data_IF_010208330743
#
_entry.id   IF_010208330743
#
_cell.length_a   1.000
_cell.length_b   1.000
_cell.length_c   1.000
_cell.angle_alpha   90.00
_cell.angle_beta   90.00
_cell.angle_gamma   90.00
#
_symmetry.space_group_name_H-M   'P 1'
#
loop_
_entity.id
_entity.type
_entity.pdbx_description
1 polymer ?
#
# COMPACT_ATOMS: atom_id res chain seq x y z
N UNK A 1 9.62 -7.37 -28.70
CA UNK A 1 9.10 -7.35 -27.60
C UNK A 1 9.51 -8.07 -26.65
N UNK A 2 10.14 -9.44 -26.81
CA UNK A 2 10.89 -9.62 -25.22
C UNK A 2 11.98 -8.87 -25.08
N UNK A 3 13.14 -8.42 -25.96
CA UNK A 3 14.09 -7.56 -25.59
C UNK A 3 13.47 -6.36 -25.30
N UNK A 4 12.24 -6.02 -25.22
CA UNK A 4 11.72 -4.47 -24.60
C UNK A 4 11.39 -4.60 -23.48
N UNK A 5 10.59 -5.43 -22.99
CA UNK A 5 9.89 -5.60 -21.86
C UNK A 5 10.94 -6.17 -21.00
N UNK A 6 12.42 -6.86 -21.27
CA UNK A 6 13.65 -6.96 -20.13
C UNK A 6 14.37 -5.59 -19.73
N UNK A 7 13.75 -4.77 -20.61
CA UNK A 7 14.22 -3.20 -20.26
C UNK A 7 13.39 -2.12 -19.62
N UNK A 8 12.38 -2.20 -19.53
CA UNK A 8 11.17 -1.89 -18.24
C UNK A 8 11.43 -1.80 -17.20
N UNK A 9 11.64 -0.76 -16.74
CA UNK A 9 11.58 -0.30 -15.29
C UNK A 9 10.23 -0.78 -14.31
N UNK A 10 9.58 -0.46 -14.97
CA UNK A 10 7.73 -0.54 -14.21
C UNK A 10 7.24 -1.32 -15.27
N UNK A 11 6.25 -2.59 -14.41
CA UNK A 11 5.26 -3.65 -14.40
C UNK A 11 4.59 -3.41 -15.33
N UNK A 12 3.63 -2.11 -15.02
CA UNK A 12 2.90 -1.11 -15.97
C UNK A 12 3.40 -1.19 -17.64
N UNK A 13 4.66 -0.85 -17.85
CA UNK A 13 5.55 -0.59 -18.85
C UNK A 13 5.00 -1.67 -19.63
N UNK A 14 5.54 -3.26 -19.25
CA UNK A 14 5.31 -4.59 -19.65
C UNK A 14 3.77 -4.64 -20.21
N UNK A 15 2.54 -4.16 -19.56
CA UNK A 15 1.41 -3.91 -19.38
C UNK A 15 1.27 -3.64 -20.82
N UNK A 16 1.22 -2.01 -20.77
CA UNK A 16 1.01 -1.33 -22.01
C UNK A 16 1.81 -1.63 -23.06
N UNK A 17 3.32 -2.39 -23.49
CA UNK A 17 3.96 -2.85 -24.21
C UNK A 17 2.57 -4.64 -24.86
N UNK A 18 2.53 -5.18 -24.11
CA UNK A 18 1.21 -6.20 -24.43
C UNK A 18 -0.08 -5.85 -25.18
N UNK A 19 -0.79 -4.49 -23.86
CA UNK A 19 -1.86 -3.64 -24.65
C UNK A 19 -1.23 -3.62 -26.38
N UNK A 20 -0.62 -2.91 -26.13
CA UNK A 20 0.23 -2.01 -27.77
C UNK A 20 -0.42 -3.36 -28.68
N UNK A 21 0.39 -4.58 -28.70
CA UNK A 21 0.37 -6.01 -29.12
C UNK A 21 -1.29 -6.85 -29.64
N UNK A 22 -2.15 -6.39 -28.95
CA UNK A 22 -3.69 -6.63 -28.76
C UNK A 22 -4.21 -5.55 -30.23
N UNK A 23 -3.46 -4.73 -29.68
CA UNK A 23 -4.26 -3.17 -30.49
C UNK A 23 -3.52 -3.48 -32.10
N UNK A 24 -2.27 -3.64 -31.89
CA UNK A 24 -1.79 -3.08 -33.03
C UNK A 24 -2.07 -4.23 -34.52
N UNK A 25 -1.13 -5.43 -33.68
CA UNK A 25 -0.59 -6.62 -34.15
C UNK A 25 -2.16 -7.88 -34.47
N UNK A 26 -3.27 -7.90 -33.60
CA UNK A 26 -4.29 -8.74 -33.00
C UNK A 26 -5.55 -7.89 -33.51
N UNK A 27 -5.34 -6.52 -33.93
CA UNK A 27 -6.69 -5.55 -34.15
C UNK A 27 -7.92 -5.83 -33.49
N UNK A 28 -7.39 -5.84 -31.70
CA UNK A 28 -8.66 -6.09 -30.33
C UNK A 28 -8.60 -4.77 -29.80
N UNK A 29 -9.65 -3.91 -29.57
CA UNK A 29 -9.73 -2.56 -28.95
C UNK A 29 -10.09 -2.60 -27.66
N UNK A 30 -11.28 -3.38 -27.18
CA UNK A 30 -11.62 -3.74 -26.07
C UNK A 30 -11.23 -4.68 -25.09
N UNK A 31 -10.27 -4.36 -24.23
CA UNK A 31 -9.79 -5.43 -23.18
C UNK A 31 -9.20 -4.93 -22.46
N UNK A 32 -8.65 -5.46 -21.40
CA UNK A 32 -9.02 -5.43 -19.95
C UNK A 32 -7.77 -6.26 -19.04
N UNK A 33 -6.68 -6.41 -18.19
CA UNK A 33 -6.28 -6.87 -17.68
C UNK A 33 -6.11 -7.21 -16.16
N UNK A 34 -5.88 -7.85 -15.59
CA UNK A 34 -6.82 -8.05 -14.60
C UNK A 34 -5.41 -9.23 -13.68
N UNK A 35 -4.78 -8.78 -12.60
CA UNK A 35 -4.19 -9.84 -11.84
C UNK A 35 -5.13 -10.20 -10.71
N UNK A 36 -4.85 -11.52 -10.08
CA UNK A 36 -5.24 -12.26 -9.58
C UNK A 36 -4.77 -12.66 -8.34
N UNK A 37 -4.58 -12.33 -7.06
CA UNK A 37 -3.71 -13.43 -5.55
C UNK A 37 -4.55 -14.23 -5.40
N UNK A 38 -4.23 -15.43 -6.24
CA UNK A 38 -5.29 -16.41 -5.60
C UNK A 38 -4.86 -17.06 -4.10
N UNK A 39 -4.09 -16.87 -3.58
CA UNK A 39 -4.02 -16.72 -2.08
C UNK A 39 -5.21 -15.60 -1.30
N UNK A 40 -5.13 -14.39 -1.70
CA UNK A 40 -5.82 -13.67 -0.97
C UNK A 40 -7.12 -13.69 -1.41
N UNK A 41 -7.38 -14.05 -2.35
CA UNK A 41 -8.78 -14.38 -3.51
C UNK A 41 -8.76 -12.60 -3.74
N UNK A 42 -7.97 -11.84 -4.17
CA UNK A 42 -8.27 -10.24 -4.49
C UNK A 42 -7.78 -10.19 -5.75
N UNK A 43 -8.45 -9.36 -6.57
CA UNK A 43 -8.29 -9.26 -7.66
C UNK A 43 -7.87 -7.60 -8.15
N UNK A 44 -6.81 -7.06 -8.86
CA UNK A 44 -6.51 -5.80 -9.23
C UNK A 44 -6.89 -5.66 -10.62
N UNK A 45 -7.21 -4.66 -11.00
CA UNK A 45 -7.53 -4.46 -12.47
C UNK A 45 -6.30 -3.12 -13.28
N UNK A 46 -4.90 -4.08 -13.63
CA UNK A 46 -4.02 -3.10 -13.89
C UNK A 46 -3.63 -2.61 -15.68
N UNK A 47 -4.94 -2.93 -15.91
CA UNK A 47 -4.73 -1.80 -17.40
C UNK A 47 -6.29 -1.69 -17.88
N UNK A 48 -6.69 -0.93 -18.25
CA UNK A 48 -7.63 -0.58 -19.31
C UNK A 48 -7.91 -0.07 -20.64
N UNK A 49 -8.17 -1.06 -21.97
CA UNK A 49 -8.19 -0.17 -23.41
C UNK A 49 -9.42 0.86 -23.20
N UNK A 50 -10.32 0.27 -23.14
CA UNK A 50 -11.35 1.32 -23.17
C UNK A 50 -12.67 1.32 -22.63
N UNK A 51 -13.10 0.44 -21.74
CA UNK A 51 -14.04 0.08 -20.38
C UNK A 51 -14.55 -1.27 -19.65
N UNK A 52 -14.39 -1.45 -18.34
CA UNK A 52 -14.53 -2.52 -17.86
C UNK A 52 -16.13 -2.80 -17.49
N UNK A 53 -16.25 -4.00 -18.63
CA UNK A 53 -17.90 -4.51 -18.73
C UNK A 53 -18.35 -5.38 -17.46
N UNK A 54 -17.27 -5.67 -16.41
CA UNK A 54 -17.95 -6.82 -15.40
C UNK A 54 -16.54 -6.07 -14.14
N UNK A 55 -17.16 -6.90 -12.92
CA UNK A 55 -17.29 -6.50 -11.51
C UNK A 55 -15.94 -7.48 -11.03
N UNK A 56 -14.86 -7.44 -11.05
CA UNK A 56 -14.19 -8.76 -10.59
C UNK A 56 -13.54 -7.93 -9.46
N UNK A 57 -13.99 -6.92 -8.60
CA UNK A 57 -13.56 -6.43 -7.67
C UNK A 57 -13.94 -7.37 -6.50
N UNK A 58 -15.33 -7.50 -7.07
CA UNK A 58 -16.60 -7.55 -6.00
C UNK A 58 -16.24 -9.53 -5.78
N UNK A 59 -16.13 -10.27 -5.09
CA UNK A 59 -15.93 -11.40 -4.90
C UNK A 59 -14.90 -11.96 -6.14
N UNK A 60 -13.95 -11.50 -6.51
CA UNK A 60 -13.01 -12.03 -8.13
C UNK A 60 -13.50 -12.55 -9.09
N UNK A 61 -12.66 -13.09 -9.78
CA UNK A 61 -13.19 -13.11 -10.48
C UNK A 61 -13.46 -14.77 -11.72
N UNK A 62 -14.23 -14.73 -12.14
CA UNK A 62 -14.71 -15.93 -12.68
C UNK A 62 -13.86 -17.49 -13.01
N UNK A 63 -13.00 -16.73 -14.40
CA UNK A 63 -11.92 -17.01 -15.25
C UNK A 63 -11.09 -17.84 -14.19
N UNK A 64 -10.25 -16.83 -13.08
CA UNK A 64 -9.35 -16.95 -12.05
C UNK A 64 -9.98 -18.30 -11.11
N UNK A 65 -11.09 -17.93 -10.99
CA UNK A 65 -11.81 -19.13 -9.68
C UNK A 65 -11.91 -20.60 -10.51
N UNK A 66 -12.22 -20.92 -11.74
CA UNK A 66 -12.24 -21.95 -12.14
C UNK A 66 -10.97 -22.80 -12.86
N UNK A 67 -10.01 -21.33 -13.22
CA UNK A 67 -8.81 -21.24 -13.92
C UNK A 67 -8.83 -22.04 -14.91
N UNK A 68 -10.11 -21.53 -15.57
CA UNK A 68 -10.78 -22.03 -17.41
C UNK A 68 -10.70 -20.73 -18.24
N UNK A 69 -10.59 -20.88 -19.30
CA UNK A 69 -11.78 -20.03 -20.13
C UNK A 69 -13.14 -19.72 -20.15
N UNK A 70 -13.42 -18.33 -19.83
CA UNK A 70 -14.28 -18.18 -19.76
C UNK A 70 -14.82 -17.49 -21.01
N UNK A 71 -15.90 -18.18 -21.88
CA UNK A 71 -16.40 -17.65 -23.12
C UNK A 71 -17.52 -17.54 -23.54
N UNK A 72 -18.51 -16.16 -23.92
CA UNK A 72 -19.69 -16.03 -24.02
C UNK A 72 -20.35 -16.83 -24.79
N UNK A 73 -19.66 -17.45 -25.94
CA UNK A 73 -20.64 -17.77 -26.75
C UNK A 73 -20.08 -19.59 -26.74
N UNK A 74 -19.57 -20.00 -25.68
CA UNK A 74 -19.69 -21.39 -25.53
C UNK A 74 -20.52 -21.48 -24.31
N UNK A 75 -20.97 -20.46 -23.51
CA UNK A 75 -22.37 -20.26 -22.73
C UNK A 75 -22.69 -19.06 -22.03
N UNK A 76 -24.27 -18.77 -22.66
CA UNK A 76 -24.22 -17.48 -22.07
C UNK A 76 -24.24 -17.69 -21.11
N UNK A 77 -24.70 -15.96 -20.52
CA UNK A 77 -24.55 -15.77 -19.31
C UNK A 77 -23.22 -16.39 -18.10
N UNK A 78 -22.50 -17.04 -19.09
CA UNK A 78 -20.98 -18.06 -18.02
C UNK A 78 -20.83 -17.14 -16.84
N UNK A 79 -20.28 -16.12 -16.94
CA UNK A 79 -19.86 -14.55 -15.80
C UNK A 79 -20.89 -14.44 -14.93
N UNK A 80 -21.36 -14.55 -13.86
CA UNK A 80 -22.30 -13.63 -13.24
C UNK A 80 -21.47 -12.44 -12.87
N UNK A 81 -20.42 -11.65 -12.94
CA UNK A 81 -19.84 -11.19 -12.75
C UNK A 81 -20.21 -9.60 -14.09
N UNK A 82 -20.22 -10.24 -15.32
CA UNK A 82 -20.37 -9.51 -16.48
C UNK A 82 -21.82 -8.41 -16.28
N UNK A 83 -21.60 -7.52 -16.92
CA UNK A 83 -22.94 -6.58 -16.70
C UNK A 83 -23.58 -5.96 -18.27
N UNK A 84 -22.84 -6.43 -19.37
CA UNK A 84 -23.13 -6.53 -19.87
C UNK A 84 -23.84 -7.36 -21.22
N UNK A 85 -24.51 -6.82 -22.75
CA UNK A 85 -25.44 -7.76 -23.14
C UNK A 85 -24.15 -8.39 -24.56
N UNK A 86 -23.15 -7.46 -24.35
CA UNK A 86 -21.88 -7.95 -25.00
C UNK A 86 -21.43 -9.61 -25.39
N UNK A 87 -20.51 -9.79 -26.37
CA UNK A 87 -19.79 -10.92 -25.63
C UNK A 87 -18.43 -10.48 -25.59
N UNK A 88 -18.03 -11.92 -24.58
CA UNK A 88 -17.01 -11.78 -23.61
C UNK A 88 -16.03 -13.12 -23.90
N UNK A 89 -14.37 -12.60 -23.81
CA UNK A 89 -13.60 -13.86 -23.51
C UNK A 89 -12.38 -13.20 -22.71
N UNK A 90 -13.19 -14.11 -21.48
CA UNK A 90 -11.81 -14.21 -20.40
C UNK A 90 -10.97 -15.41 -20.27
N UNK A 91 -9.43 -14.89 -20.71
CA UNK A 91 -8.43 -16.13 -19.94
C UNK A 91 -7.60 -16.49 -19.29
N UNK A 92 -7.65 -16.60 -18.31
CA UNK A 92 -6.81 -17.06 -17.32
C UNK A 92 -5.09 -17.10 -17.37
N UNK A 93 -4.11 -17.22 -17.06
CA UNK A 93 -2.85 -17.47 -17.42
C UNK A 93 -1.94 -17.33 -15.90
N UNK A 94 -1.85 -18.42 -15.91
CA UNK A 94 -0.59 -18.72 -14.53
C UNK A 94 0.51 -18.42 -15.02
N UNK A 95 0.96 -17.14 -13.88
CA UNK A 95 2.23 -16.29 -13.96
C UNK A 95 2.93 -16.91 -12.95
N UNK A 96 2.44 -17.26 -11.85
CA UNK A 96 3.18 -18.06 -10.50
C UNK A 96 2.04 -19.04 -9.95
N UNK A 97 2.52 -19.65 -8.88
CA UNK A 97 1.45 -20.34 -7.89
C UNK A 97 0.61 -19.40 -7.41
N UNK A 98 1.21 -18.05 -6.76
CA UNK A 98 0.19 -17.05 -6.14
C UNK A 98 -0.26 -15.69 -7.00
N UNK A 99 -0.18 -16.02 -8.38
CA UNK A 99 -0.91 -15.28 -9.15
C UNK A 99 -1.23 -15.11 -10.62
N UNK A 100 -2.17 -15.03 -10.83
CA UNK A 100 -2.80 -15.47 -12.63
C UNK A 100 -3.22 -14.23 -12.84
N UNK A 101 -2.87 -14.29 -14.54
CA UNK A 101 -3.09 -12.98 -15.17
C UNK A 101 -4.24 -12.68 -16.06
N UNK A 102 -4.75 -12.34 -15.75
CA UNK A 102 -6.72 -12.84 -16.80
C UNK A 102 -6.36 -11.32 -18.12
N UNK A 103 -6.38 -11.91 -19.44
CA UNK A 103 -6.75 -11.30 -20.40
C UNK A 103 -8.26 -11.10 -20.23
N UNK A 104 -9.13 -10.17 -20.20
CA UNK A 104 -10.82 -9.80 -20.25
C UNK A 104 -10.93 -9.39 -21.70
N UNK A 105 -11.30 -9.92 -22.45
CA UNK A 105 -11.29 -9.16 -23.72
C UNK A 105 -13.17 -9.14 -23.90
N UNK A 106 -13.73 -7.89 -24.36
CA UNK A 106 -15.48 -8.17 -24.57
C UNK A 106 -15.22 -7.36 -26.67
N UNK A 107 -15.91 -8.57 -26.79
CA UNK A 107 -16.32 -8.37 -28.65
C UNK A 107 -18.18 -8.05 -28.77
N UNK A 108 -18.13 -7.05 -29.54
CA UNK A 108 -19.22 -6.25 -30.14
C UNK A 108 -20.04 -7.54 -30.84
N UNK A 109 -19.53 -8.89 -31.62
CA UNK A 109 -20.00 -9.40 -32.60
C UNK A 109 -19.72 -10.69 -32.22
N UNK A 110 -20.25 -11.84 -32.48
CA UNK A 110 -20.08 -13.54 -32.31
C UNK A 110 -18.90 -13.71 -33.28
N UNK A 111 -18.67 -13.12 -34.05
CA UNK A 111 -18.20 -13.21 -35.30
C UNK A 111 -16.69 -13.06 -34.98
N UNK A 112 -16.62 -11.87 -34.36
CA UNK A 112 -15.19 -11.00 -33.72
C UNK A 112 -14.75 -12.19 -32.39
N UNK A 113 -16.01 -12.39 -31.30
CA UNK A 113 -15.00 -13.49 -30.59
C UNK A 113 -14.91 -14.76 -31.11
N UNK A 114 -15.21 -15.28 -31.89
CA UNK A 114 -14.99 -16.57 -32.63
C UNK A 114 -13.54 -16.39 -33.31
N UNK A 115 -13.04 -14.86 -34.37
CA UNK A 115 -11.63 -14.42 -34.35
C UNK A 115 -10.82 -14.43 -33.52
N UNK A 116 -11.35 -14.00 -32.03
CA UNK A 116 -10.19 -13.88 -30.68
C UNK A 116 -9.82 -15.10 -30.60
N UNK A 117 -10.91 -16.20 -30.67
CA UNK A 117 -10.83 -17.52 -30.15
C UNK A 117 -9.61 -17.94 -30.93
N UNK A 118 -9.22 -18.27 -32.15
CA UNK A 118 -8.80 -18.47 -33.04
C UNK A 118 -7.13 -18.14 -32.83
N UNK A 119 -7.11 -17.00 -31.94
CA UNK A 119 -6.04 -16.09 -31.61
C UNK A 119 -5.13 -16.32 -30.47
N UNK A 120 -6.06 -16.71 -29.70
CA UNK A 120 -5.43 -17.40 -28.27
C UNK A 120 -4.14 -18.22 -28.02
N UNK A 121 -3.75 -19.00 -29.13
CA UNK A 121 -2.92 -19.49 -29.42
C UNK A 121 -1.56 -18.77 -29.26
N UNK A 122 -1.33 -17.63 -29.88
CA UNK A 122 -0.97 -16.39 -30.33
C UNK A 122 -0.77 -15.53 -28.91
N UNK A 123 -1.88 -15.06 -28.32
CA UNK A 123 -1.66 -14.21 -26.96
C UNK A 123 -1.14 -15.26 -25.94
N UNK A 124 -1.04 -16.30 -25.98
CA UNK A 124 -0.50 -17.03 -25.09
C UNK A 124 0.67 -16.95 -25.09
N UNK A 125 1.35 -16.84 -26.61
CA UNK A 125 2.84 -17.28 -26.29
C UNK A 125 3.67 -16.10 -26.44
N UNK A 126 2.95 -14.74 -26.47
CA UNK A 126 3.02 -13.14 -25.92
C UNK A 126 3.10 -13.30 -24.76
N UNK A 127 2.17 -13.79 -23.36
CA UNK A 127 2.16 -13.92 -22.21
C UNK A 127 3.42 -15.18 -21.56
N UNK A 128 3.46 -15.84 -22.15
CA UNK A 128 4.26 -16.89 -21.87
C UNK A 128 5.85 -16.38 -22.00
N UNK A 129 5.80 -15.36 -23.25
CA UNK A 129 7.33 -14.87 -23.41
C UNK A 129 7.12 -13.53 -22.31
N UNK A 130 6.54 -12.65 -21.77
CA UNK A 130 5.99 -11.88 -21.02
C UNK A 130 6.59 -12.76 -18.73
N UNK A 131 5.92 -13.60 -18.85
CA UNK A 131 5.71 -13.87 -17.85
C UNK A 131 6.86 -14.30 -16.95
N UNK A 132 8.62 -14.36 -17.15
CA UNK A 132 9.47 -14.40 -16.44
C UNK A 132 9.56 -12.57 -16.05
N UNK A 133 9.05 -11.45 -16.77
CA UNK A 133 9.35 -10.12 -16.44
C UNK A 133 8.36 -9.51 -15.33
N UNK A 134 6.73 -10.60 -15.69
CA UNK A 134 6.25 -10.00 -14.91
C UNK A 134 6.71 -10.51 -13.63
N UNK A 135 6.71 -11.54 -13.25
CA UNK A 135 6.89 -12.23 -12.33
C UNK A 135 8.57 -11.54 -11.18
N UNK A 136 9.50 -11.10 -12.26
CA UNK A 136 10.66 -10.49 -12.02
C UNK A 136 10.28 -9.25 -11.25
N UNK A 137 9.16 -8.30 -11.30
CA UNK A 137 9.09 -6.74 -11.90
C UNK A 137 8.36 -6.96 -10.27
N UNK A 138 6.96 -8.18 -9.86
CA UNK A 138 6.26 -8.21 -8.53
C UNK A 138 7.34 -8.73 -7.23
N UNK A 139 8.09 -9.67 -7.69
CA UNK A 139 9.44 -9.99 -7.04
C UNK A 139 10.27 -8.70 -6.43
N UNK A 140 10.40 -8.05 -7.51
CA UNK A 140 11.11 -6.73 -6.92
C UNK A 140 9.99 -5.78 -5.82
N UNK A 141 9.15 -5.76 -6.81
CA UNK A 141 7.91 -4.82 -5.96
C UNK A 141 7.63 -5.44 -4.21
N UNK A 142 7.55 -6.55 -4.27
CA UNK A 142 7.39 -7.06 -2.85
C UNK A 142 8.69 -6.96 -2.07
N UNK A 143 9.93 -7.75 -2.33
CA UNK A 143 11.08 -7.08 -1.96
C UNK A 143 11.69 -5.88 -1.37
N UNK A 144 11.26 -4.74 -2.21
CA UNK A 144 11.31 -3.25 -1.89
C UNK A 144 10.57 -3.14 -0.91
N UNK A 145 8.96 -3.79 -1.11
CA UNK A 145 8.25 -3.01 0.09
C UNK A 145 8.37 -3.75 1.43
N UNK A 146 8.73 -4.88 1.34
CA UNK A 146 9.13 -5.64 2.38
C UNK A 146 10.42 -5.15 3.37
N UNK A 147 11.03 -4.61 2.08
CA UNK A 147 12.78 -3.66 2.98
C UNK A 147 12.07 -2.21 3.47
N UNK A 148 10.85 -1.78 3.41
CA UNK A 148 10.40 -0.99 3.78
C UNK A 148 9.24 -0.51 4.80
N UNK A 149 9.05 -1.60 4.73
CA UNK A 149 7.86 -2.08 6.10
C UNK A 149 8.49 -2.66 7.36
N UNK A 150 8.40 -2.22 8.34
CA UNK A 150 8.29 -3.04 9.82
C UNK A 150 7.62 -4.64 9.98
N UNK A 151 8.55 -5.49 9.88
CA UNK A 151 7.32 -6.67 10.36
C UNK A 151 6.27 -6.90 11.05
N UNK A 152 6.61 -6.32 12.63
CA UNK A 152 5.97 -6.46 13.23
C UNK A 152 4.56 -5.61 13.74
N UNK A 153 4.50 -4.10 12.95
CA UNK A 153 3.78 -3.31 12.37
C UNK A 153 2.95 -3.33 11.77
N UNK A 154 3.63 -3.80 10.85
CA UNK A 154 3.71 -3.29 9.32
C UNK A 154 3.31 -1.69 8.79
N UNK A 155 3.68 -0.91 9.38
CA UNK A 155 4.48 0.50 9.22
C UNK A 155 5.53 0.59 8.06
N UNK A 156 5.38 1.66 8.05
CA UNK A 156 6.67 2.13 7.03
C UNK A 156 7.93 2.28 8.08
N UNK A 157 8.90 2.04 7.55
CA UNK A 157 10.55 1.40 8.66
C UNK A 157 10.90 2.98 8.05
N UNK A 158 12.47 3.09 9.03
CA UNK A 158 13.50 4.24 8.64
C UNK A 158 13.48 4.29 7.24
N UNK A 159 13.99 3.48 6.40
CA UNK A 159 14.31 3.65 5.02
C UNK A 159 13.87 4.06 4.21
N UNK A 160 12.30 3.78 4.18
CA UNK A 160 10.90 4.22 3.74
C UNK A 160 10.74 5.66 3.78
N UNK A 161 11.07 6.21 5.32
CA UNK A 161 11.37 7.83 5.77
C UNK A 161 12.61 8.55 4.94
N UNK A 162 13.56 7.98 4.65
CA UNK A 162 14.47 8.28 3.76
C UNK A 162 14.57 8.73 2.57
N UNK A 163 13.70 7.60 1.77
CA UNK A 163 13.35 7.71 0.59
C UNK A 163 11.74 8.45 0.17
N UNK A 164 10.95 8.85 1.57
CA UNK A 164 9.91 9.56 1.51
C UNK A 164 10.63 10.91 1.57
N UNK A 165 11.69 11.27 2.30
CA UNK A 165 12.16 12.75 2.39
C UNK A 165 12.82 13.03 1.08
N UNK A 166 13.74 11.87 0.29
CA UNK A 166 14.37 12.06 -0.90
C UNK A 166 13.62 12.68 -1.98
N UNK A 167 12.19 11.51 -2.07
CA UNK A 167 11.49 11.63 -3.29
C UNK A 167 10.13 12.67 -3.77
N UNK A 168 9.45 12.84 -2.00
CA UNK A 168 8.59 12.89 -2.01
C UNK A 168 8.53 15.08 -1.27
N UNK A 169 9.44 15.03 -0.01
CA UNK A 169 9.45 16.17 0.37
C UNK A 169 10.54 16.99 -0.64
N UNK A 170 11.17 16.86 -1.31
CA UNK A 170 12.44 17.73 -2.10
C UNK A 170 12.05 17.62 -3.55
N UNK A 171 10.79 16.96 -4.54
CA UNK A 171 10.89 16.64 -5.60
C UNK A 171 10.36 17.42 -6.59
N UNK A 172 9.88 18.49 -5.50
CA UNK A 172 8.62 19.59 -6.26
C UNK A 172 6.89 19.50 -6.33
N UNK A 173 6.56 18.39 -5.32
CA UNK A 173 4.69 18.80 -5.62
C UNK A 173 3.70 19.50 -4.15
N UNK A 174 4.62 19.58 -3.14
CA UNK A 174 4.04 20.27 -1.90
C UNK A 174 5.17 22.13 -2.22
N UNK A 175 4.27 23.00 -2.83
CA UNK A 175 4.58 24.07 -2.81
C UNK A 175 4.56 25.15 -1.65
N UNK A 176 5.26 25.05 -0.83
CA UNK A 176 5.13 26.03 0.88
C UNK A 176 4.01 25.56 1.56
N UNK A 177 3.60 24.29 1.45
CA UNK A 177 2.68 23.76 2.18
C UNK A 177 3.24 23.31 3.92
N UNK A 178 3.30 23.72 4.62
CA UNK A 178 4.05 22.77 5.85
C UNK A 178 3.70 21.91 5.98
N UNK A 179 4.57 21.08 6.83
CA UNK A 179 3.71 19.23 7.49
C UNK A 179 4.93 19.25 8.92
N UNK A 180 3.73 18.65 9.62
CA UNK A 180 3.62 17.93 10.78
C UNK A 180 4.59 17.10 11.57
N UNK A 181 5.59 16.96 11.97
CA UNK A 181 6.44 15.90 12.72
C UNK A 181 6.12 15.98 14.05
N UNK A 182 5.69 14.45 14.25
CA UNK A 182 5.78 14.14 15.88
C UNK A 182 6.28 12.84 15.84
N UNK A 183 6.87 12.75 17.30
CA UNK A 183 7.96 12.15 17.87
C UNK A 183 6.86 11.32 18.91
N UNK A 184 6.69 10.33 19.06
CA UNK A 184 5.93 9.11 19.55
C UNK A 184 6.42 8.11 20.31
N UNK A 185 5.99 8.04 21.41
CA UNK A 185 6.82 6.71 21.90
C UNK A 185 6.04 6.48 23.29
N UNK A 186 5.80 5.16 23.73
CA UNK A 186 5.17 3.99 24.83
C UNK A 186 5.58 4.63 26.23
N UNK A 187 4.99 5.20 27.27
CA UNK A 187 5.40 5.54 28.43
C UNK A 187 5.70 4.46 29.43
N UNK A 188 6.92 4.39 29.69
CA UNK A 188 7.57 3.31 30.67
C UNK A 188 7.26 1.42 29.86
N UNK A 189 7.51 2.22 28.41
CA UNK A 189 7.45 0.35 27.88
C UNK A 189 8.43 -0.36 28.39
N UNK A 190 9.72 -0.22 28.80
CA UNK A 190 10.68 -1.14 29.47
C UNK A 190 10.23 -1.80 30.69
N UNK A 191 9.20 -0.85 31.40
CA UNK A 191 8.30 -1.47 32.58
C UNK A 191 7.67 -2.83 31.91
N UNK A 192 7.07 -2.64 30.64
CA UNK A 192 6.47 -3.43 30.37
C UNK A 192 6.82 -5.16 30.40
N UNK A 193 7.85 -4.51 29.18
CA UNK A 193 9.08 -5.89 29.07
C UNK A 193 9.60 -6.48 30.29
N UNK A 194 10.11 -5.63 30.88
CA UNK A 194 10.69 -6.50 32.42
C UNK A 194 9.23 -6.62 33.52
N UNK A 195 8.01 -6.65 33.24
CA UNK A 195 6.95 -7.08 34.28
C UNK A 195 6.53 -8.50 33.58
N UNK A 196 6.24 -8.27 32.28
CA UNK A 196 5.60 -9.38 31.03
C UNK A 196 5.91 -10.01 29.88
N UNK A 197 7.39 -9.47 29.76
CA UNK A 197 7.90 -10.68 29.02
C UNK A 197 7.72 -10.05 27.54
N UNK A 198 8.91 -10.22 26.66
CA UNK A 198 8.62 -8.80 24.80
C UNK A 198 7.77 -9.57 24.53
N UNK A 199 6.75 -10.34 24.59
CA UNK A 199 5.66 -10.96 23.33
C UNK A 199 4.63 -10.06 23.79
N UNK A 200 4.51 -9.35 25.65
CA UNK A 200 3.35 -8.36 25.82
C UNK A 200 3.74 -7.31 25.28
N UNK A 201 5.15 -6.43 25.29
CA UNK A 201 5.45 -5.56 24.62
C UNK A 201 5.43 -5.45 23.14
N UNK A 202 5.56 -6.56 22.33
CA UNK A 202 5.37 -6.93 21.09
C UNK A 202 4.13 -5.85 20.68
N UNK A 203 2.48 -6.97 21.42
CA UNK A 203 1.21 -6.86 21.56
C UNK A 203 1.69 -5.00 21.87
N UNK A 204 1.54 -4.46 22.84
CA UNK A 204 1.88 -2.71 23.12
C UNK A 204 2.51 -1.80 21.79
N UNK A 205 3.55 -2.65 21.24
CA UNK A 205 3.85 -2.09 20.26
C UNK A 205 2.74 -1.77 18.99
N UNK A 206 2.26 -2.95 18.93
CA UNK A 206 1.11 -3.00 18.05
C UNK A 206 -0.17 -2.54 18.21
N UNK A 207 -0.27 -2.71 19.21
CA UNK A 207 -1.85 -1.61 19.93
C UNK A 207 -1.35 0.05 19.48
N UNK A 208 -0.18 0.39 19.72
CA UNK A 208 -0.24 1.77 19.23
C UNK A 208 0.00 2.19 18.03
N UNK A 209 0.84 1.18 17.24
CA UNK A 209 0.73 1.08 16.04
C UNK A 209 -0.50 1.18 15.52
N UNK A 210 -1.49 0.38 15.56
CA UNK A 210 -2.64 0.47 14.53
C UNK A 210 -3.73 1.73 15.64
N UNK A 211 -3.35 2.18 16.58
CA UNK A 211 -4.14 3.96 17.24
C UNK A 211 -3.58 4.79 16.13
N UNK A 212 -2.60 4.63 16.00
CA UNK A 212 -1.57 5.31 14.88
C UNK A 212 -2.44 5.47 13.70
N UNK A 213 -2.50 4.15 12.42
CA UNK A 213 -2.76 4.50 11.46
C UNK A 213 -4.50 4.46 11.69
N UNK A 214 -5.15 3.78 12.91
CA UNK A 214 -6.68 4.74 12.79
C UNK A 214 -7.16 6.61 13.11
N UNK A 215 -6.15 6.81 13.74
CA UNK A 215 -6.71 8.56 13.63
C UNK A 215 -5.33 9.00 12.85
N UNK A 216 -5.00 8.72 12.20
CA UNK A 216 -4.07 9.47 10.97
C UNK A 216 -5.30 8.82 9.60
N UNK A 217 -4.92 9.95 8.36
CA UNK A 217 -5.73 9.91 7.16
C UNK A 217 -4.57 9.15 6.47
N UNK A 218 -5.24 8.73 5.40
CA UNK A 218 -4.51 8.12 4.20
C UNK A 218 -3.30 9.04 3.56
N UNK A 219 -3.06 10.09 3.38
CA UNK A 219 -2.27 10.55 3.10
C UNK A 219 -0.96 10.93 4.34
N UNK A 220 -1.21 10.89 5.61
CA UNK A 220 -0.29 11.25 6.37
C UNK A 220 0.61 9.73 6.48
N UNK A 221 1.94 10.11 6.67
CA UNK A 221 2.77 8.74 7.39
C UNK A 221 3.05 8.43 8.63
N UNK A 222 2.68 7.22 9.26
CA UNK A 222 3.51 6.48 10.20
C UNK A 222 4.49 4.87 10.12
N UNK A 223 5.79 5.57 10.63
CA UNK A 223 7.15 5.28 10.64
C UNK A 223 7.29 4.71 11.78
N UNK A 224 7.74 3.12 11.81
CA UNK A 224 8.04 2.65 12.83
C UNK A 224 9.47 2.86 12.98
N UNK A 225 10.35 4.00 13.21
CA UNK A 225 11.80 4.69 13.42
C UNK A 225 12.53 3.69 14.66
N UNK A 226 12.20 3.37 15.75
CA UNK A 226 13.17 2.43 16.50
C UNK A 226 12.28 1.35 16.86
N UNK A 227 12.87 1.04 18.71
CA UNK A 227 12.14 -0.57 18.98
C UNK A 227 10.64 0.13 18.84
N UNK A 228 10.48 0.82 20.21
CA UNK A 228 9.17 1.29 20.87
C UNK A 228 8.79 2.68 20.35
N UNK A 229 9.49 3.56 19.36
CA UNK A 229 9.59 4.92 18.88
C UNK A 229 9.03 5.34 17.53
N UNK A 230 8.40 5.94 17.05
CA UNK A 230 7.30 6.08 16.08
C UNK A 230 7.58 7.61 15.66
N UNK A 231 7.53 7.58 14.71
CA UNK A 231 7.40 9.09 13.67
C UNK A 231 5.96 9.23 12.93
N UNK A 232 5.23 10.23 13.13
CA UNK A 232 4.18 10.69 12.07
C UNK A 232 4.55 11.89 11.93
N UNK A 233 3.91 11.88 10.33
CA UNK A 233 4.28 12.87 9.54
C UNK A 233 2.71 14.07 8.82
N UNK A 234 2.11 14.95 9.35
CA UNK A 234 0.94 14.98 8.76
C UNK A 234 1.46 16.00 7.77
N UNK A 235 0.66 15.76 6.65
CA UNK A 235 0.87 16.54 5.40
C UNK A 235 -0.11 17.49 5.65
N UNK A 236 -0.31 18.75 5.00
CA UNK A 236 -1.04 20.02 4.71
C UNK A 236 -1.59 20.45 6.13
N UNK A 237 -0.54 20.91 7.45
CA UNK A 237 -1.22 20.67 8.53
C UNK A 237 -0.23 21.71 9.27
N UNK A 238 -1.58 22.39 9.84
CA UNK A 238 -1.23 23.95 10.72
C UNK A 238 -0.52 23.45 12.14
N UNK A 239 0.13 24.45 12.88
CA UNK A 239 0.33 23.85 14.62
C UNK A 239 -0.78 23.44 14.79
N UNK A 240 -1.68 24.25 14.46
CA UNK A 240 -3.26 23.60 15.64
C UNK A 240 -3.76 21.97 15.23
N UNK A 241 -3.90 21.77 13.96
CA UNK A 241 -4.40 20.59 13.31
C UNK A 241 -3.40 19.55 13.74
N UNK A 242 -2.23 19.80 14.26
CA UNK A 242 -1.19 19.11 14.50
C UNK A 242 -1.28 18.39 15.90
N UNK A 243 -1.39 19.40 16.50
CA UNK A 243 -1.69 19.41 18.42
C UNK A 243 -2.69 18.68 18.23
N UNK A 244 -3.81 19.07 17.32
CA UNK A 244 -5.00 17.97 17.77
C UNK A 244 -4.91 16.66 17.26
N UNK A 245 -4.24 16.31 16.53
CA UNK A 245 -4.47 15.01 15.77
C UNK A 245 -3.19 14.35 16.56
N UNK A 246 -2.35 14.95 17.15
CA UNK A 246 -1.15 14.56 18.76
C UNK A 246 -1.88 14.09 19.95
N UNK A 247 -2.63 14.66 21.20
CA UNK A 247 -4.10 14.82 21.50
C UNK A 247 -4.54 13.96 21.34
N UNK A 248 -5.45 13.77 19.90
CA UNK A 248 -6.48 12.61 19.35
C UNK A 248 -5.40 10.86 19.78
N UNK A 249 -4.52 10.67 18.97
CA UNK A 249 -3.65 9.74 19.11
C UNK A 249 -3.35 9.42 20.77
N UNK A 250 -3.10 10.78 21.92
CA UNK A 250 -2.53 10.18 23.05
C UNK A 250 -3.67 9.48 23.93
N UNK A 251 -4.81 10.17 23.40
CA UNK A 251 -6.27 9.71 24.30
C UNK A 251 -6.43 8.50 23.67
N UNK A 252 -6.43 8.26 22.66
CA UNK A 252 -7.06 7.13 22.05
C UNK A 252 -6.07 5.92 22.62
N UNK A 253 -4.79 5.87 22.49
CA UNK A 253 -3.70 5.07 23.26
C UNK A 253 -4.37 4.64 24.61
N UNK A 254 -4.25 5.98 24.72
CA UNK A 254 -4.68 5.78 26.68
C UNK A 254 -5.64 4.78 27.03
N UNK A 255 -6.93 4.81 25.89
CA UNK A 255 -7.74 4.04 26.29
C UNK A 255 -7.70 2.46 25.87
N UNK A 256 -7.20 2.08 24.57
CA UNK A 256 -6.70 0.84 24.18
C UNK A 256 -6.60 -0.12 25.58
N UNK A 257 -6.68 -1.44 25.42
CA UNK A 257 -6.50 -2.50 26.47
C UNK A 257 -5.71 -3.34 26.00
N UNK A 258 -4.37 -3.58 26.86
CA UNK A 258 -3.21 -4.30 26.25
C UNK A 258 -3.54 -5.45 26.82
N UNK A 259 -3.65 -6.23 25.89
CA UNK A 259 -3.45 -7.97 27.00
C UNK A 259 -2.89 -8.59 27.44
N UNK A 260 -2.06 -9.11 28.61
CA UNK A 260 -1.07 -9.71 29.28
C UNK A 260 -1.53 -11.21 29.57
N UNK A 261 -2.07 -12.37 29.18
CA UNK A 261 -2.06 -13.38 29.75
C UNK A 261 -3.77 -13.50 29.95
N UNK A 262 -3.86 -13.60 31.56
CA UNK A 262 -5.21 -13.13 32.44
C UNK A 262 -6.16 -12.28 32.54
N UNK A 263 -4.80 -11.18 32.67
CA UNK A 263 -4.89 -9.43 32.83
C UNK A 263 -5.06 -8.29 31.81
N UNK A 264 -5.62 -7.59 31.95
CA UNK A 264 -5.49 -6.31 31.04
C UNK A 264 -4.85 -4.83 31.47
N UNK A 265 -4.43 -4.04 30.80
CA UNK A 265 -3.78 -2.73 31.45
C UNK A 265 -3.95 -1.46 30.42
N UNK A 266 -3.67 -0.85 30.69
CA UNK A 266 -3.56 0.36 29.29
C UNK A 266 -2.18 0.86 30.14
N UNK A 267 -2.16 1.93 28.88
CA UNK A 267 -0.13 3.06 28.77
C UNK A 267 -0.85 3.75 27.83
N UNK A 268 -0.10 4.68 28.48
CA UNK A 268 -0.41 6.06 28.03
C UNK A 268 0.88 6.29 26.43
N UNK A 269 1.24 7.44 25.95
CA UNK A 269 2.58 8.28 25.17
C UNK A 269 2.45 9.30 25.51
N UNK A 270 3.61 9.38 25.15
CA UNK A 270 4.32 10.65 25.00
C UNK A 270 4.60 11.53 23.88
N UNK A 271 4.37 12.59 23.14
CA UNK A 271 4.18 13.27 21.79
C UNK A 271 5.23 14.38 21.78
N UNK A 272 6.14 14.37 21.26
CA UNK A 272 6.98 15.36 20.60
C UNK A 272 6.45 15.99 19.09
N UNK A 273 5.99 17.59 19.28
CA UNK A 273 5.99 17.52 17.90
C UNK A 273 6.48 18.95 17.55
N UNK A 274 6.68 19.01 16.04
CA UNK A 274 7.56 19.99 15.67
C UNK A 274 6.82 20.43 14.17
N UNK A 275 6.77 22.11 13.76
CA UNK A 275 6.18 22.23 12.38
C UNK A 275 7.43 22.26 11.82
N UNK A 276 7.25 21.65 10.57
CA UNK A 276 8.09 21.70 8.92
C UNK A 276 8.13 22.48 8.44
N UNK A 277 8.34 23.98 8.41
CA UNK A 277 7.78 24.96 7.13
C UNK A 277 7.97 24.04 5.67
N UNK A 278 8.64 23.64 5.59
CA UNK A 278 9.04 22.96 4.07
C UNK A 278 9.33 23.99 3.67
N UNK A 279 10.26 24.57 3.66
CA UNK A 279 11.72 25.29 2.68
C UNK A 279 13.26 24.81 3.07
N UNK A 280 13.35 24.01 1.68
CA UNK A 280 14.86 23.76 1.88
C UNK A 280 15.49 23.72 3.10
N UNK A 281 14.71 23.19 3.88
CA UNK A 281 14.94 23.00 5.15
C UNK A 281 15.78 21.38 5.48
N UNK A 282 16.40 20.94 6.29
CA UNK A 282 17.05 19.93 6.74
C UNK A 282 15.80 18.99 7.48
N UNK A 283 14.92 18.05 6.96
CA UNK A 283 13.79 17.48 7.66
C UNK A 283 14.21 16.80 9.12
N UNK A 284 15.76 16.25 9.28
CA UNK A 284 16.27 15.64 10.24
C UNK A 284 16.36 17.00 11.32
N UNK A 285 16.60 17.83 11.14
CA UNK A 285 16.39 19.03 12.34
C UNK A 285 14.74 19.40 12.82
N UNK A 286 13.91 18.78 12.04
CA UNK A 286 12.72 19.17 12.71
C UNK A 286 11.88 17.78 13.46
N UNK A 287 12.63 16.56 13.17
CA UNK A 287 12.53 14.99 13.86
C UNK A 287 13.38 15.44 14.72
N UNK A 288 14.53 16.20 14.91
CA UNK A 288 15.15 16.40 16.59
C UNK A 288 14.55 17.23 17.29
N UNK A 289 14.13 18.46 16.72
CA UNK A 289 13.01 18.86 17.49
C UNK A 289 11.73 18.74 17.72
N UNK A 290 11.38 17.65 17.29
CA UNK A 290 9.82 16.64 17.86
C UNK A 290 10.59 15.55 19.03
N UNK A 291 11.77 15.45 18.71
CA UNK A 291 12.41 14.13 19.48
C UNK A 291 13.02 14.84 20.83
N UNK A 292 13.21 16.06 20.63
CA UNK A 292 13.85 16.89 22.30
C UNK A 292 12.82 17.19 22.92
N UNK A 293 11.05 17.57 22.21
CA UNK A 293 10.04 17.94 22.74
C UNK A 293 9.02 16.91 23.50
N UNK A 294 8.88 15.36 22.73
CA UNK A 294 8.77 14.25 23.35
C UNK A 294 9.77 14.39 24.74
N UNK A 295 10.80 14.09 24.89
CA UNK A 295 11.91 14.07 25.85
C UNK A 295 11.10 15.31 26.80
N UNK A 296 10.56 16.10 26.72
CA UNK A 296 10.33 17.17 27.46
C UNK A 296 9.21 16.32 28.15
N UNK A 297 8.12 16.67 27.38
CA UNK A 297 6.80 15.11 27.87
C UNK A 297 6.81 14.55 28.64
N UNK A 298 8.02 13.49 28.39
CA UNK A 298 8.37 12.44 29.54
C UNK A 298 8.96 13.23 30.74
N UNK A 299 9.72 14.26 30.92
CA UNK A 299 10.51 15.03 31.89
C UNK A 299 9.59 15.43 32.97
N UNK A 300 8.58 16.15 31.90
CA UNK A 300 7.55 17.02 32.58
C UNK A 300 6.28 16.31 33.49
N UNK A 301 6.25 14.59 33.36
CA UNK A 301 5.44 13.51 33.50
C UNK A 301 4.93 12.93 32.36
N UNK A 302 4.79 12.76 31.59
CA UNK A 302 4.32 12.12 30.76
C UNK A 302 3.03 12.26 30.35
N UNK A 303 2.58 11.35 29.42
CA UNK A 303 1.10 11.27 29.21
C UNK A 303 0.78 12.64 28.59
N UNK A 304 1.12 13.49 27.39
CA UNK A 304 1.07 14.63 27.39
C UNK A 304 1.86 15.14 25.88
N UNK A 305 1.38 15.85 25.74
CA UNK A 305 1.50 16.65 23.72
C UNK A 305 2.13 17.84 24.04
N UNK A 306 3.79 18.09 23.82
CA UNK A 306 4.74 19.31 23.87
C UNK A 306 5.00 19.37 21.94
N UNK A 307 4.65 20.74 21.64
CA UNK A 307 5.15 21.48 20.78
C UNK A 307 6.81 21.93 20.92
N UNK A 308 7.31 21.74 19.98
CA UNK A 308 8.69 22.47 20.00
C UNK A 308 8.59 23.49 20.05
N UNK A 309 9.32 24.51 20.98
CA UNK A 309 9.58 25.85 21.00
C UNK A 309 11.18 26.01 20.83
N UNK A 310 11.49 27.58 20.20
CA UNK A 310 13.42 27.49 20.23
C UNK A 310 13.86 27.85 21.93
N UNK A 311 14.61 27.13 21.84
CA UNK A 311 15.18 27.41 23.31
C UNK A 311 15.23 25.78 24.25
N UNK A 312 14.35 25.04 23.72
CA UNK A 312 14.26 23.81 24.26
C UNK A 312 15.69 23.02 24.12
N UNK A 313 16.09 22.36 25.29
CA UNK A 313 17.07 20.88 25.02
C UNK A 313 17.06 20.18 25.70
#
# INVERSE_FOLDING_TARGET
FKKTIEHDEAIENVYKRFAVILQERFGIENFNFIEADTTNKSTEIVYVSKEILCDPLTNGCRADRTNTLVDSCQFIDVCDKFTSSEYYICIPYSISNDLDFIVSIVCETEKENNRIRDLLPLIKDYVDTAKPEIVSKKLMQILERSAQTDPLTQLYNRKYLEKYIDNTLYDGALKGVPCGVMMVDIDFFKLINDNYGHDIGDIAIKTIANTLIDVTSEKDVVIRFGGEEFIVIITDCTSERMIKVAEEIRIAFSQQKIQANSEEFSKTCSIGCALFPNIKQNFWKFVKQSDIAMYNAKQTGRNKVIEYEEGMS
#
